data_IF_556381969464
#
_entry.id   IF_556381969464
#
_cell.length_a   1.000
_cell.length_b   1.000
_cell.length_c   1.000
_cell.angle_alpha   90.00
_cell.angle_beta   90.00
_cell.angle_gamma   90.00
#
_symmetry.space_group_name_H-M   'P 1'
#
loop_
_entity.id
_entity.type
_entity.pdbx_description
1 polymer ?
#
# COMPACT_ATOMS: atom_id res chain seq x y z
N UNK A 1 3.62 2.48 14.95
CA UNK A 1 2.80 2.49 14.08
C UNK A 1 3.75 2.07 12.36
N UNK A 2 5.19 3.09 12.42
CA UNK A 2 5.89 3.50 11.44
C UNK A 2 6.73 1.95 11.21
N UNK A 3 7.46 1.18 12.03
CA UNK A 3 8.15 0.27 11.97
C UNK A 3 6.87 -1.21 11.66
N UNK A 4 5.65 -1.06 12.19
CA UNK A 4 4.34 -2.19 11.74
C UNK A 4 4.54 -1.79 10.17
N UNK A 5 4.29 -0.58 9.79
CA UNK A 5 3.62 -0.58 8.38
C UNK A 5 4.71 -0.54 7.42
N UNK A 6 6.27 -0.43 7.50
CA UNK A 6 7.13 -0.65 6.90
C UNK A 6 7.49 -2.38 6.70
N UNK A 7 7.14 -2.66 8.14
CA UNK A 7 7.55 -4.58 7.77
C UNK A 7 5.85 -5.30 7.20
N UNK A 8 5.24 -4.76 7.40
CA UNK A 8 3.90 -5.48 6.52
C UNK A 8 4.23 -4.90 5.19
N UNK A 9 4.49 -3.77 4.85
CA UNK A 9 4.60 -3.43 3.22
C UNK A 9 5.83 -4.27 2.63
N UNK A 10 6.87 -4.03 3.18
CA UNK A 10 8.23 -5.33 2.92
C UNK A 10 7.51 -6.52 2.26
N UNK A 11 6.69 -7.11 3.78
CA UNK A 11 5.99 -8.57 3.38
C UNK A 11 5.32 -8.28 2.48
N UNK A 12 4.33 -7.72 2.21
CA UNK A 12 3.83 -7.53 0.56
C UNK A 12 4.53 -7.57 -0.53
N UNK A 13 5.74 -6.40 -0.33
CA UNK A 13 6.57 -6.30 -1.68
C UNK A 13 7.35 -7.93 -2.18
N UNK A 14 7.40 -8.59 -0.50
CA UNK A 14 8.26 -10.19 -1.12
C UNK A 14 6.91 -10.51 -1.26
N UNK A 15 5.96 -10.79 -0.68
CA UNK A 15 4.95 -11.75 -1.23
C UNK A 15 4.45 -11.71 -2.93
N UNK A 16 4.58 -10.42 -3.49
CA UNK A 16 4.09 -10.09 -4.95
C UNK A 16 5.39 -10.29 -5.66
N UNK A 17 6.38 -10.68 -5.65
CA UNK A 17 7.68 -10.77 -5.99
C UNK A 17 8.37 -9.35 -6.87
N UNK A 18 7.96 -8.11 -5.66
CA UNK A 18 8.48 -6.61 -6.48
C UNK A 18 9.78 -6.45 -5.88
N UNK A 19 10.40 -5.95 -6.80
CA UNK A 19 12.13 -5.47 -6.78
C UNK A 19 12.12 -4.16 -5.81
N UNK A 20 13.24 -4.94 -5.02
CA UNK A 20 13.95 -3.47 -3.69
C UNK A 20 12.80 -3.32 -2.47
N UNK A 21 12.43 -4.77 -1.99
CA UNK A 21 11.13 -4.34 -0.70
C UNK A 21 11.81 -3.99 0.53
N UNK A 22 12.94 -3.32 0.47
CA UNK A 22 13.76 -2.90 1.83
C UNK A 22 12.92 -0.94 1.50
N UNK A 23 12.56 -0.95 0.32
CA UNK A 23 12.65 0.32 0.26
C UNK A 23 11.73 0.93 0.89
N UNK A 24 10.29 -0.06 1.88
CA UNK A 24 9.81 0.06 2.75
C UNK A 24 9.89 0.58 3.90
N UNK A 25 11.13 0.92 4.13
CA UNK A 25 11.99 1.49 5.56
C UNK A 25 12.08 2.97 5.10
N UNK A 26 12.60 3.51 3.79
CA UNK A 26 12.62 4.29 3.69
C UNK A 26 11.46 5.55 3.40
N UNK A 27 11.20 6.69 4.24
CA UNK A 27 10.00 7.40 3.73
C UNK A 27 10.00 8.21 2.30
N UNK A 28 9.05 7.71 1.69
CA UNK A 28 9.19 8.61 0.65
C UNK A 28 9.57 7.19 -0.94
N UNK A 29 10.44 6.65 -0.27
CA UNK A 29 10.49 5.32 -1.35
C UNK A 29 9.94 4.29 -1.17
N UNK A 30 9.01 3.93 0.01
CA UNK A 30 7.72 3.50 0.14
C UNK A 30 6.88 3.88 -0.25
N UNK A 31 6.12 4.86 -0.72
CA UNK A 31 5.32 5.01 -2.04
C UNK A 31 5.77 5.02 -3.68
N UNK A 32 6.84 4.60 -4.16
CA UNK A 32 7.50 4.49 -4.96
C UNK A 32 7.27 2.66 -4.56
N UNK A 33 7.90 2.37 -4.20
CA UNK A 33 7.24 1.00 -3.67
C UNK A 33 5.86 0.41 -3.81
N UNK A 34 5.45 1.17 -2.84
CA UNK A 34 3.48 1.16 -3.19
C UNK A 34 3.54 1.22 -4.66
N UNK A 35 3.66 1.68 -5.43
CA UNK A 35 3.01 1.85 -6.45
C UNK A 35 3.58 0.98 -7.37
N UNK A 36 5.01 0.41 -7.29
CA UNK A 36 5.73 -1.17 -8.20
C UNK A 36 4.80 -2.26 -7.25
N UNK A 37 4.72 -2.26 -6.67
CA UNK A 37 3.18 -3.56 -6.15
C UNK A 37 1.74 -3.65 -6.54
N UNK A 38 1.78 -2.43 -6.64
CA UNK A 38 0.55 -2.03 -7.23
C UNK A 38 0.34 -2.48 -8.99
N UNK A 39 1.51 -2.01 -9.51
CA UNK A 39 1.35 -2.15 -11.22
C UNK A 39 1.24 -0.69 -11.55
N UNK A 40 0.83 -0.02 -10.66
CA UNK A 40 0.62 1.87 -11.23
C UNK A 40 2.04 2.54 -11.15
N UNK A 41 2.10 3.61 -12.30
CA UNK A 41 3.40 4.48 -12.73
C UNK A 41 3.40 5.26 -11.50
N UNK A 42 4.76 5.54 -11.19
CA UNK A 42 5.04 6.24 -9.90
C UNK A 42 5.03 7.82 -9.86
N UNK A 43 4.27 8.16 -11.25
CA UNK A 43 3.80 9.45 -11.41
C UNK A 43 2.39 10.08 -10.48
N UNK A 44 2.01 8.88 -10.16
CA UNK A 44 0.37 8.56 -9.22
C UNK A 44 1.08 9.07 -7.80
N UNK A 45 2.44 9.43 -7.63
CA UNK A 45 2.80 10.33 -6.44
C UNK A 45 2.26 11.21 -6.46
N UNK A 46 2.45 12.08 -7.31
CA UNK A 46 2.07 13.65 -7.50
C UNK A 46 0.59 14.03 -7.53
N UNK A 47 -0.31 12.93 -7.55
CA UNK A 47 -1.65 13.35 -7.56
C UNK A 47 -1.73 12.92 -5.91
N UNK A 48 -1.37 12.31 -5.17
CA UNK A 48 -1.02 12.86 -3.23
C UNK A 48 -1.08 14.29 -2.95
N UNK A 49 -0.34 14.99 -3.98
CA UNK A 49 -0.18 16.40 -3.36
C UNK A 49 -1.41 17.49 -3.44
N UNK A 50 -2.44 17.06 -4.32
CA UNK A 50 -3.91 17.38 -4.66
C UNK A 50 -4.39 17.14 -2.82
N UNK A 51 -5.18 18.17 -2.56
CA UNK A 51 -5.67 18.10 -1.68
C UNK A 51 -6.88 17.35 -1.68
N UNK A 52 -7.54 16.45 -0.77
CA UNK A 52 -9.03 15.43 -1.33
C UNK A 52 -8.72 14.25 -2.14
N UNK A 53 -7.87 14.79 -3.22
CA UNK A 53 -7.51 13.36 -4.59
C UNK A 53 -6.63 12.14 -3.87
N UNK A 54 -6.22 12.85 -2.67
CA UNK A 54 -4.50 12.43 -1.93
C UNK A 54 -5.84 11.26 -1.77
N UNK A 55 -6.91 11.19 -0.58
CA UNK A 55 -7.66 9.83 -0.12
C UNK A 55 -7.91 9.30 -1.27
N UNK A 56 -8.86 9.64 -2.45
CA UNK A 56 -9.00 8.41 -3.45
C UNK A 56 -8.07 7.56 -4.28
N UNK A 57 -6.86 8.40 -4.12
CA UNK A 57 -5.49 8.06 -4.68
C UNK A 57 -5.11 6.58 -3.55
N UNK A 58 -5.44 7.18 -2.31
CA UNK A 58 -4.81 6.36 -1.53
C UNK A 58 -5.56 4.81 -1.56
N UNK A 59 -6.89 4.86 -1.56
CA UNK A 59 -7.82 3.85 -1.66
C UNK A 59 -7.43 3.44 -2.79
N UNK A 60 -7.22 3.55 -4.17
CA UNK A 60 -7.10 3.30 -5.03
C UNK A 60 -5.57 2.30 -5.23
N UNK A 61 -4.59 2.88 -4.66
CA UNK A 61 -3.69 2.21 -4.47
C UNK A 61 -3.38 0.89 -3.39
N UNK A 62 -4.25 0.68 -2.27
CA UNK A 62 -4.34 -0.35 -1.31
C UNK A 62 -5.18 -1.67 -2.41
N UNK A 63 -6.42 -1.04 -2.87
CA UNK A 63 -7.34 -1.62 -3.66
C UNK A 63 -6.34 -2.29 -4.34
N UNK A 64 -5.06 -1.82 -5.51
CA UNK A 64 -4.50 -2.50 -6.50
C UNK A 64 -3.66 -3.16 -5.46
N UNK A 65 -2.91 -2.92 -4.37
CA UNK A 65 -2.13 -3.86 -3.69
C UNK A 65 -3.06 -4.93 -3.22
N UNK A 66 -4.38 -4.96 -2.60
CA UNK A 66 -5.13 -6.33 -2.34
C UNK A 66 -5.13 -6.90 -3.50
N UNK A 67 -5.61 -6.26 -5.23
CA UNK A 67 -6.02 -7.23 -6.40
C UNK A 67 -4.19 -8.32 -6.23
N UNK A 68 -3.44 -7.28 -6.36
CA UNK A 68 -2.07 -8.04 -5.96
C UNK A 68 -1.46 -9.59 -5.11
N UNK A 69 -2.36 -9.11 -4.24
CA UNK A 69 -2.54 -10.21 -3.13
C UNK A 69 -3.38 -11.15 -3.09
N UNK A 70 -3.81 -11.22 -4.31
CA UNK A 70 -5.06 -12.01 -4.93
C UNK A 70 -6.16 -11.99 -3.45
N UNK A 71 -6.50 -10.87 -2.73
CA UNK A 71 -7.49 -10.37 -2.06
C UNK A 71 -8.04 -9.25 -2.16
N UNK A 72 -9.76 -9.37 -1.99
CA UNK A 72 -10.79 -8.46 -2.51
C UNK A 72 -10.09 -6.85 -2.33
N UNK A 73 -10.25 -6.05 -3.54
CA UNK A 73 -10.22 -4.85 -3.32
C UNK A 73 -10.68 -3.92 -2.52
N UNK A 74 -12.38 -4.42 -2.16
CA UNK A 74 -13.01 -3.30 -1.17
C UNK A 74 -12.43 -3.12 -0.33
N UNK A 75 -11.54 -3.92 0.44
CA UNK A 75 -10.94 -3.84 1.93
C UNK A 75 -9.87 -2.74 1.51
N UNK A 76 -9.27 -1.97 1.02
CA UNK A 76 -9.07 -0.60 0.81
C UNK A 76 -10.02 0.35 1.32
N UNK A 77 -11.28 0.29 0.99
CA UNK A 77 -12.38 1.04 1.59
C UNK A 77 -12.28 1.42 2.83
N UNK A 78 -12.01 0.71 3.60
CA UNK A 78 -11.40 0.73 5.49
C UNK A 78 -10.48 1.46 5.56
N UNK A 79 -9.66 2.17 4.66
CA UNK A 79 -8.35 3.30 5.07
C UNK A 79 -9.28 4.08 5.68
N UNK A 80 -10.69 4.31 4.48
CA UNK A 80 -11.67 5.60 5.74
C UNK A 80 -12.09 5.61 6.95
N UNK A 81 -11.76 4.66 7.67
CA UNK A 81 -12.28 4.45 9.50
C UNK A 81 -10.72 4.33 9.81
N UNK A 82 -11.11 5.30 10.70
CA UNK A 82 -10.17 5.61 11.82
C UNK A 82 -9.29 4.51 12.02
N UNK A 83 -8.21 3.43 12.75
CA UNK A 83 -7.81 1.86 13.01
C UNK A 83 -7.65 1.14 11.70
N UNK A 84 -8.32 0.81 11.01
CA UNK A 84 -8.75 0.08 9.92
C UNK A 84 -7.35 0.42 9.09
N UNK A 85 -6.74 1.45 8.71
CA UNK A 85 -5.42 1.88 8.34
C UNK A 85 -3.92 0.74 8.87
N UNK A 86 -4.30 0.51 10.25
CA UNK A 86 -3.40 -0.88 10.92
C UNK A 86 -3.69 -2.39 10.87
N UNK A 87 -5.28 -2.59 10.29
CA UNK A 87 -5.42 -3.67 10.50
C UNK A 87 -5.87 -4.23 8.92
N UNK A 88 -6.03 -3.13 7.90
CA UNK A 88 -5.83 -4.24 6.08
C UNK A 88 -4.15 -4.45 6.34
N UNK A 89 -3.00 -3.46 6.37
CA UNK A 89 -1.61 -3.90 5.72
C UNK A 89 -1.67 -5.18 6.10
N UNK A 90 -2.09 -5.40 7.86
CA UNK A 90 -1.45 -6.92 8.25
C UNK A 90 -2.53 -7.78 7.66
N UNK A 91 -3.85 -7.89 7.74
CA UNK A 91 -4.39 -9.00 6.77
C UNK A 91 -3.97 -9.09 5.20
N UNK A 92 -3.38 -8.24 4.39
CA UNK A 92 -2.47 -8.61 3.28
C UNK A 92 -1.12 -8.54 3.42
N UNK A 93 -0.48 -7.93 4.09
CA UNK A 93 0.86 -9.35 4.45
C UNK A 93 0.86 -10.32 4.96
N UNK A 94 0.44 -10.62 6.26
CA UNK A 94 0.17 -11.94 6.81
C UNK A 94 -1.03 -12.59 6.25
N UNK A 95 -2.31 -12.71 5.91
CA UNK A 95 -3.23 -13.54 6.24
C UNK A 95 -3.13 -14.24 4.46
N UNK A 96 -2.73 -15.29 4.32
CA UNK A 96 -2.17 -16.29 3.16
C UNK A 96 -4.28 -16.26 2.65
#
# INVERSE_FOLDING_TARGET
IYVYMAFALQTIAKKTNTENPWLAWIPIANLVLMTQIAGLHWATIFLMLIPFVNIAVIIWWWWKIAEARNKPGWMALLFLVPIANLIVPGILAWSD
#
